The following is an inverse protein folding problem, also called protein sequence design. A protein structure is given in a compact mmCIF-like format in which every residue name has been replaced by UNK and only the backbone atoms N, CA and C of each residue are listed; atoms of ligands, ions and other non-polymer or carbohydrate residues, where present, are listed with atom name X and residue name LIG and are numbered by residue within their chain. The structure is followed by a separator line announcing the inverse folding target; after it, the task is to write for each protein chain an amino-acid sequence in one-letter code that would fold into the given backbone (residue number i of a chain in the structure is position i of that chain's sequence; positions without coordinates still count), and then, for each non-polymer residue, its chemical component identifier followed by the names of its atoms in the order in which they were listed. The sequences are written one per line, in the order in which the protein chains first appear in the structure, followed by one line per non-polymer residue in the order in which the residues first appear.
data_IF_259522676072
#
_entry.id   IF_259522676072
#
_cell.length_a   1.000
_cell.length_b   1.000
_cell.length_c   1.000
_cell.angle_alpha   90.00
_cell.angle_beta   90.00
_cell.angle_gamma   90.00
#
_symmetry.space_group_name_H-M   'P 1'
#
loop_
_entity.id
_entity.type
_entity.pdbx_description
1 polymer ?
#
# COMPACT_ATOMS: atom_id res chain seq x y z
N UNK A 1 7.61 11.51 21.58
CA UNK A 1 8.30 10.21 20.90
C UNK A 1 6.97 10.08 19.78
N UNK A 2 5.38 9.62 20.07
CA UNK A 2 4.91 9.64 19.46
C UNK A 2 4.04 10.74 18.49
N UNK A 3 3.55 11.63 19.91
CA UNK A 3 3.17 13.41 19.58
C UNK A 3 3.79 14.08 18.39
N UNK A 4 5.05 13.91 18.48
CA UNK A 4 6.51 13.99 17.90
C UNK A 4 6.45 13.68 16.13
N UNK A 5 5.71 12.65 16.20
CA UNK A 5 6.00 11.50 15.13
C UNK A 5 4.76 11.99 14.70
N UNK A 6 3.39 12.18 15.43
CA UNK A 6 2.51 12.42 14.19
C UNK A 6 2.69 13.92 13.76
N UNK A 7 3.44 14.80 14.66
CA UNK A 7 3.55 16.35 14.21
C UNK A 7 4.65 16.10 12.54
N UNK A 8 5.31 15.60 13.03
CA UNK A 8 6.74 15.35 11.69
C UNK A 8 5.71 14.69 10.41
N UNK A 9 4.95 13.52 10.48
CA UNK A 9 3.70 13.28 9.38
C UNK A 9 2.88 14.30 8.71
N UNK A 10 2.23 15.39 9.54
CA UNK A 10 1.56 16.23 9.44
C UNK A 10 2.12 17.36 8.43
N UNK A 11 3.39 17.55 9.30
CA UNK A 11 4.44 18.71 8.77
C UNK A 11 5.40 18.00 7.22
N UNK A 12 4.69 17.08 6.90
CA UNK A 12 5.45 16.24 5.70
C UNK A 12 6.48 16.61 5.87
N UNK A 13 7.51 16.18 6.48
CA UNK A 13 9.01 16.34 6.75
C UNK A 13 9.44 15.40 5.38
N UNK A 14 10.65 15.24 4.76
CA UNK A 14 10.61 14.54 3.43
C UNK A 14 11.39 13.12 3.96
N UNK A 15 12.10 13.75 5.37
CA UNK A 15 12.77 12.55 6.01
C UNK A 15 12.41 12.38 7.86
N UNK A 16 12.04 11.11 8.04
CA UNK A 16 11.81 11.06 9.86
C UNK A 16 12.93 10.29 10.01
N UNK A 17 13.60 10.13 11.28
CA UNK A 17 14.69 9.39 11.68
C UNK A 17 13.35 9.07 13.13
N UNK A 18 13.53 8.01 13.24
CA UNK A 18 12.58 7.20 14.81
C UNK A 18 13.62 6.50 15.46
N UNK A 19 14.02 6.67 16.41
CA UNK A 19 14.84 6.39 17.72
C UNK A 19 14.61 5.32 18.29
N UNK A 20 13.31 5.52 18.97
CA UNK A 20 12.66 4.02 19.65
C UNK A 20 12.28 3.28 18.59
N UNK A 21 13.26 2.15 18.79
CA UNK A 21 12.82 0.78 17.83
C UNK A 21 11.73 0.38 18.05
N UNK A 22 10.98 0.33 19.41
CA UNK A 22 9.47 -0.12 19.59
C UNK A 22 8.57 0.75 18.47
N UNK A 23 8.45 1.89 18.94
CA UNK A 23 7.86 3.10 17.97
C UNK A 23 8.19 3.05 16.17
N UNK A 24 9.60 2.23 16.04
CA UNK A 24 9.66 2.45 14.27
C UNK A 24 9.27 1.58 13.88
N UNK A 25 9.63 0.15 14.36
CA UNK A 25 8.63 -0.84 14.14
C UNK A 25 7.32 -1.04 13.98
N UNK A 26 6.54 -0.75 15.06
CA UNK A 26 5.16 -0.78 14.75
C UNK A 26 5.03 0.08 13.33
N UNK A 27 5.21 1.67 13.74
CA UNK A 27 4.89 2.24 12.38
C UNK A 27 5.53 1.60 10.76
N UNK A 28 6.74 1.07 10.91
CA UNK A 28 7.03 0.25 9.66
C UNK A 28 6.65 -0.78 9.57
N UNK A 29 5.93 -1.71 10.19
CA UNK A 29 4.96 -2.87 10.18
C UNK A 29 3.95 -1.86 9.39
N UNK A 30 2.98 -1.11 10.01
CA UNK A 30 2.31 -0.37 9.33
C UNK A 30 2.20 0.20 8.06
N UNK A 31 3.34 0.68 7.79
CA UNK A 31 3.55 1.06 6.42
C UNK A 31 3.62 -0.71 5.24
N UNK A 32 4.23 -1.55 5.53
CA UNK A 32 4.32 -3.11 5.27
C UNK A 32 3.09 -3.12 5.18
N UNK A 33 1.90 -3.30 6.14
CA UNK A 33 0.55 -4.09 5.75
C UNK A 33 0.15 -3.36 4.41
N UNK A 34 0.56 -2.02 4.70
CA UNK A 34 -0.80 -1.52 3.59
C UNK A 34 0.00 -1.44 1.89
N UNK A 35 1.18 -1.27 2.19
CA UNK A 35 2.14 -1.77 0.87
C UNK A 35 1.42 -3.44 0.65
N UNK A 36 1.24 -4.39 1.63
CA UNK A 36 1.11 -6.05 1.43
C UNK A 36 -0.45 -5.52 0.87
N UNK A 37 -1.33 -4.82 1.44
CA UNK A 37 -2.88 -4.96 0.65
C UNK A 37 -2.53 -3.95 -0.83
N UNK A 38 -2.24 -3.04 -0.12
CA UNK A 38 -1.94 -2.61 -2.19
C UNK A 38 -1.66 -3.29 -3.17
N UNK A 39 -0.38 -4.03 -2.75
CA UNK A 39 -0.10 -5.14 -4.33
C UNK A 39 -1.51 -6.10 -4.30
N UNK A 40 -2.03 -7.02 -3.11
CA UNK A 40 -2.66 -7.79 -3.55
C UNK A 40 -3.63 -7.55 -3.49
N UNK A 41 -4.28 -6.39 -3.74
CA UNK A 41 -5.07 -5.62 -4.31
C UNK A 41 -5.02 -5.41 -6.44
N UNK A 42 -4.05 -4.93 -6.44
CA UNK A 42 -4.20 -5.10 -7.83
C UNK A 42 -3.54 -6.32 -8.07
N UNK A 43 -3.02 -7.21 -7.98
CA UNK A 43 -2.71 -8.53 -8.04
C UNK A 43 -3.66 -9.38 -8.74
N UNK A 44 -4.79 -9.42 -7.59
CA UNK A 44 -5.87 -9.95 -7.46
C UNK A 44 -6.80 -9.24 -8.25
N UNK A 45 -6.51 -8.18 -9.20
CA UNK A 45 -7.85 -7.35 -9.52
C UNK A 45 -6.95 -7.89 -11.04
N UNK A 46 -6.09 -8.22 -11.14
CA UNK A 46 -5.53 -8.80 -12.61
C UNK A 46 -5.89 -9.70 -12.81
N UNK A 47 -5.44 -10.74 -11.86
CA UNK A 47 -6.27 -12.09 -11.68
C UNK A 47 -7.23 -12.63 -12.55
N UNK A 48 -8.32 -11.51 -12.01
CA UNK A 48 -9.64 -11.42 -12.05
C UNK A 48 -9.90 -10.87 -13.42
N UNK A 49 -9.43 -9.82 -13.96
CA UNK A 49 -9.31 -9.97 -15.71
C UNK A 49 -9.31 -11.02 -16.28
N UNK A 50 -7.80 -11.47 -15.50
CA UNK A 50 -7.28 -12.23 -16.86
C UNK A 50 -8.08 -14.01 -16.46
N UNK A 51 -8.19 -14.24 -15.29
CA UNK A 51 -9.18 -15.25 -15.14
C UNK A 51 -10.79 -15.25 -16.09
N UNK A 52 -11.57 -13.62 -16.08
CA UNK A 52 -12.64 -13.61 -16.78
C UNK A 52 -12.30 -13.75 -18.36
N UNK A 53 -11.07 -13.69 -18.75
CA UNK A 53 -10.70 -13.47 -20.35
C UNK A 53 -10.22 -14.92 -21.07
N UNK A 54 -9.83 -15.94 -19.44
CA UNK A 54 -9.36 -17.11 -20.12
C UNK A 54 -10.56 -18.08 -19.85
N UNK A 55 -11.01 -18.36 -18.86
CA UNK A 55 -12.30 -19.05 -18.64
C UNK A 55 -13.51 -18.00 -18.71
N UNK A 56 -14.19 -18.11 -20.58
CA UNK A 56 -15.17 -17.56 -20.68
C UNK A 56 -16.70 -18.32 -20.00
N UNK A 57 -16.52 -19.71 -19.86
CA UNK A 57 -17.83 -20.16 -20.16
C UNK A 57 -17.83 -20.76 -18.03
N UNK A 58 -17.07 -20.31 -17.45
CA UNK A 58 -16.83 -20.42 -15.65
C UNK A 58 -17.18 -19.04 -14.96
N UNK A 59 -18.17 -17.97 -15.15
CA UNK A 59 -17.92 -16.79 -14.44
C UNK A 59 -17.67 -16.99 -13.00
N UNK A 60 -18.08 -18.37 -12.39
CA UNK A 60 -17.91 -18.44 -11.00
C UNK A 60 -16.44 -18.21 -10.09
N UNK A 61 -15.90 -18.73 -10.82
CA UNK A 61 -14.24 -18.11 -10.59
C UNK A 61 -13.23 -16.93 -10.70
N UNK A 62 -14.08 -15.63 -11.50
CA UNK A 62 -13.74 -14.67 -11.47
C UNK A 62 -14.21 -13.61 -10.00
N UNK A 63 -15.51 -14.07 -10.17
CA UNK A 63 -16.10 -13.34 -8.92
C UNK A 63 -15.26 -13.19 -7.54
N UNK A 64 -15.21 -14.48 -6.87
CA UNK A 64 -14.55 -14.37 -5.88
C UNK A 64 -12.99 -13.64 -5.92
N UNK A 65 -12.16 -13.79 -7.18
CA UNK A 65 -10.83 -13.17 -6.93
C UNK A 65 -11.52 -11.51 -7.12
N UNK A 66 -12.35 -11.12 -8.13
CA UNK A 66 -12.70 -9.49 -7.98
C UNK A 66 -13.04 -9.20 -6.73
N UNK A 67 -14.08 -9.78 -6.30
CA UNK A 67 -14.50 -9.55 -5.00
C UNK A 67 -13.31 -9.29 -3.71
N UNK A 68 -12.03 -10.36 -3.79
CA UNK A 68 -11.39 -10.14 -2.98
C UNK A 68 -10.59 -8.87 -2.91
N UNK A 69 -10.06 -8.73 -4.59
CA UNK A 69 -9.06 -7.18 -5.20
C UNK A 69 -10.28 -5.75 -4.15
N UNK A 70 -11.63 -6.11 -4.61
CA UNK A 70 -12.20 -5.08 -4.34
C UNK A 70 -12.41 -4.69 -2.70
N UNK A 71 -12.64 -6.15 -1.66
CA UNK A 71 -12.07 -6.03 -0.71
C UNK A 71 -11.25 -5.43 -0.04
N UNK A 72 -9.96 -5.96 -0.35
CA UNK A 72 -8.57 -5.72 -0.41
C UNK A 72 -8.18 -4.24 -0.82
N UNK A 73 -8.30 -3.48 -2.03
CA UNK A 73 -8.71 -2.29 -2.23
C UNK A 73 -9.38 -1.09 -1.21
N UNK A 74 -11.16 -1.53 -0.92
CA UNK A 74 -12.00 -1.08 0.20
C UNK A 74 -11.13 -1.11 1.25
N UNK A 75 -10.76 -2.17 2.09
CA UNK A 75 -9.81 -1.96 3.15
C UNK A 75 -8.46 -0.98 3.71
N UNK A 76 -7.53 -0.88 2.12
CA UNK A 76 -6.54 -0.13 2.02
C UNK A 76 -7.11 1.26 2.08
N UNK A 77 -8.12 1.44 1.30
CA UNK A 77 -8.29 2.70 1.06
C UNK A 77 -9.33 3.55 2.38
N UNK A 78 -10.11 2.79 3.07
CA UNK A 78 -10.40 3.04 4.61
C UNK A 78 -9.46 3.64 5.60
N UNK A 79 -8.46 2.46 5.28
CA UNK A 79 -7.75 2.44 6.53
C UNK A 79 -6.81 3.53 6.05
N UNK A 80 -6.10 3.59 5.18
CA UNK A 80 -5.04 4.35 5.15
C UNK A 80 -4.79 5.83 3.63
N UNK A 81 -6.60 5.84 3.74
CA UNK A 81 -7.17 7.36 2.82
C UNK A 81 -6.51 8.41 3.70
N UNK A 82 -6.74 8.66 5.22
CA UNK A 82 -6.42 9.39 6.12
C UNK A 82 -5.26 9.81 6.70
N UNK A 83 -4.46 8.54 6.38
CA UNK A 83 -3.29 7.75 7.27
C UNK A 83 -1.93 8.39 6.76
N UNK A 84 -1.24 9.72 7.64
CA UNK A 84 -0.22 10.41 6.91
C UNK A 84 1.32 9.48 6.27
N UNK A 85 0.90 7.99 7.38
CA UNK A 85 2.32 7.13 7.37
C UNK A 85 1.95 6.66 5.53
N UNK A 86 1.32 6.29 5.05
CA UNK A 86 0.87 6.13 3.51
C UNK A 86 1.92 6.95 2.43
N UNK A 87 2.16 8.14 2.76
CA UNK A 87 3.16 9.25 1.98
C UNK A 87 4.63 8.90 2.12
N UNK A 88 4.88 7.52 3.55
CA UNK A 88 6.05 7.52 3.62
C UNK A 88 6.41 6.04 2.93
N UNK A 89 7.81 5.36 3.20
CA UNK A 89 8.22 4.43 2.79
C UNK A 89 9.44 4.18 3.76
N UNK A 90 9.66 2.89 4.49
CA UNK A 90 10.91 2.58 5.43
C UNK A 90 12.25 2.21 3.91
N UNK A 91 13.03 3.18 4.73
CA UNK A 91 14.26 3.11 3.65
C UNK A 91 15.24 2.05 4.29
N UNK A 92 16.08 0.85 4.41
CA UNK A 92 16.86 -0.11 4.20
C UNK A 92 17.92 0.25 3.67
N UNK A 93 17.65 1.22 2.56
CA UNK A 93 19.46 0.68 1.74
C UNK A 93 20.55 1.79 2.34
N UNK A 94 21.39 1.31 2.60
CA UNK A 94 22.64 1.38 3.40
C UNK A 94 23.21 2.28 2.46
N UNK A 95 23.47 2.44 1.25
CA UNK A 95 23.55 3.72 0.70
C UNK A 95 23.24 4.82 0.19
N UNK A 96 21.68 4.83 0.50
CA UNK A 96 20.77 6.18 0.67
C UNK A 96 20.76 6.75 1.97
N UNK A 97 20.69 5.92 3.08
CA UNK A 97 21.00 6.57 4.90
C UNK A 97 22.82 6.80 4.89
N UNK A 98 23.28 6.49 4.26
CA UNK A 98 24.42 7.24 4.31
C UNK A 98 24.77 8.37 4.03
N UNK A 99 23.65 9.05 3.07
CA UNK A 99 23.60 10.80 2.61
C UNK A 99 22.96 11.61 4.56
N UNK A 100 22.58 10.62 5.36
CA UNK A 100 22.59 11.08 6.34
C UNK A 100 23.44 11.02 7.40
N UNK A 101 24.44 12.02 7.69
CA UNK A 101 25.90 11.58 8.62
C UNK A 101 25.18 11.60 10.16
N UNK A 102 23.90 12.07 10.50
CA UNK A 102 23.26 12.11 11.87
C UNK A 102 23.26 10.49 12.08
N UNK A 103 22.31 9.73 11.13
CA UNK A 103 22.29 8.27 11.30
C UNK A 103 23.79 7.77 11.61
N UNK A 104 24.55 7.65 11.60
CA UNK A 104 25.89 7.31 11.95
C UNK A 104 26.20 7.15 13.64
N UNK A 105 25.78 8.61 13.70
CA UNK A 105 25.42 8.40 15.51
C UNK A 105 24.76 8.05 16.30
N UNK A 106 23.67 7.76 15.55
CA UNK A 106 22.70 6.74 15.83
C UNK A 106 22.65 4.82 15.78
N UNK A 107 23.58 4.58 15.01
CA UNK A 107 23.48 3.44 14.64
C UNK A 107 24.03 2.00 15.48
N UNK A 108 24.05 3.09 17.17
CA UNK A 108 24.22 1.72 17.76
C UNK A 108 22.86 1.38 18.60
N UNK A 109 21.33 2.28 17.91
CA UNK A 109 19.92 2.21 18.26
C UNK A 109 19.31 1.28 16.81
N UNK A 110 20.14 1.13 15.92
CA UNK A 110 19.20 0.97 14.75
C UNK A 110 17.90 1.69 14.47
N UNK A 111 17.98 2.83 14.10
CA UNK A 111 17.09 3.45 13.70
C UNK A 111 16.30 3.18 12.52
N UNK A 112 14.79 3.86 12.76
CA UNK A 112 14.36 2.94 11.66
C UNK A 112 13.88 4.82 10.72
N UNK A 113 14.52 4.51 9.54
CA UNK A 113 14.06 5.75 8.86
C UNK A 113 12.49 6.01 7.94
N UNK A 114 12.14 6.68 7.48
CA UNK A 114 11.19 7.07 6.79
C UNK A 114 11.46 7.72 5.87
N UNK A 115 11.44 7.42 4.62
CA UNK A 115 11.43 8.60 3.22
C UNK A 115 9.95 9.15 2.84
N UNK A 116 9.99 10.11 2.69
CA UNK A 116 8.65 10.48 1.90
C UNK A 116 8.74 9.97 0.40
N UNK A 117 7.89 8.91 -0.44
CA UNK A 117 7.46 9.02 -1.44
C UNK A 117 6.22 9.53 -1.80
N UNK A 118 6.13 10.17 -2.72
CA UNK A 118 4.83 10.40 -3.29
C UNK A 118 4.44 9.44 -4.07
N UNK A 119 3.51 9.02 -3.44
CA UNK A 119 2.54 7.81 -4.11
C UNK A 119 1.46 7.86 -4.56
N UNK A 120 1.04 9.72 -5.21
CA UNK A 120 -0.42 9.77 -5.20
C UNK A 120 -0.87 8.95 -6.81
N UNK A 121 0.31 9.17 -7.36
CA UNK A 121 0.27 8.28 -8.99
C UNK A 121 -0.09 7.22 -8.74
N UNK A 122 0.51 6.25 -8.01
CA UNK A 122 0.58 4.89 -7.71
C UNK A 122 -0.73 4.11 -7.13
N UNK A 123 -1.44 5.47 -6.72
CA UNK A 123 -2.87 4.97 -5.97
C UNK A 123 -3.78 5.41 -6.66
N UNK A 124 -3.55 6.08 -7.52
CA UNK A 124 -4.57 6.37 -8.72
C UNK A 124 -4.26 5.34 -9.53
N UNK A 125 -3.71 4.89 -9.80
CA UNK A 125 -3.26 3.56 -11.26
C UNK A 125 -4.00 2.12 -10.09
N UNK A 126 -3.69 2.10 -9.04
CA UNK A 126 -4.82 1.20 -8.53
C UNK A 126 -5.74 1.11 -8.69
N UNK A 127 -6.74 2.51 -8.04
CA UNK A 127 -7.98 2.62 -7.75
C UNK A 127 -8.21 2.38 -9.36
N UNK A 128 -8.26 3.10 -10.47
CA UNK A 128 -8.46 2.55 -11.76
C UNK A 128 -8.43 1.32 -12.12
N UNK A 129 -7.45 0.59 -11.61
CA UNK A 129 -6.89 -0.83 -12.11
C UNK A 129 -8.56 -1.49 -11.10
N UNK A 130 -8.00 -1.73 -10.59
CA UNK A 130 -9.68 -2.36 -9.26
C UNK A 130 -11.23 -1.73 -9.89
N UNK A 131 -10.90 -0.87 -10.22
CA UNK A 131 -12.53 -0.24 -10.45
C UNK A 131 -12.95 -0.58 -11.98
N UNK A 132 -11.92 -1.00 -12.69
CA UNK A 132 -12.52 -1.68 -14.18
C UNK A 132 -12.23 -2.71 -14.13
N UNK A 133 -10.86 -3.48 -13.27
CA UNK A 133 -11.64 -4.99 -13.05
C UNK A 133 -12.47 -5.49 -12.68
N UNK A 134 -13.61 -4.52 -11.75
CA UNK A 134 -14.58 -5.04 -10.74
C UNK A 134 -15.40 -4.82 -12.08
N UNK A 135 -15.53 -3.75 -12.70
CA UNK A 135 -16.79 -3.06 -13.87
C UNK A 135 -16.78 -4.36 -14.82
N UNK A 136 -15.82 -4.76 -15.17
CA UNK A 136 -15.60 -5.69 -16.33
C UNK A 136 -15.93 -7.28 -15.69
N UNK A 137 -15.73 -7.61 -14.02
CA UNK A 137 -16.32 -8.42 -13.68
C UNK A 137 -17.77 -8.44 -13.50
N UNK A 138 -18.55 -7.20 -13.38
CA UNK A 138 -19.24 -7.39 -13.42
C UNK A 138 -20.27 -7.36 -13.94
N UNK A 139 -19.79 -6.78 -15.13
CA UNK A 139 -20.65 -7.19 -16.68
C UNK A 139 -20.73 -8.15 -17.51
N UNK A 140 -19.39 -8.90 -17.06
CA UNK A 140 -19.64 -10.54 -17.86
C UNK A 140 -20.37 -11.60 -16.51
N UNK A 141 -20.93 -11.29 -15.44
CA UNK A 141 -21.61 -12.04 -14.17
C UNK A 141 -23.64 -11.15 -15.09
N UNK A 142 -23.54 -10.05 -15.41
CA UNK A 142 -24.73 -9.47 -15.80
C UNK A 142 -25.29 -10.12 -17.28
N UNK A 143 -24.21 -10.21 -17.75
CA UNK A 143 -24.29 -10.98 -19.35
C UNK A 143 -24.37 -12.53 -19.60
N UNK A 144 -23.81 -13.38 -18.37
CA UNK A 144 -24.23 -14.71 -18.07
C UNK A 144 -25.48 -14.52 -17.48
N UNK A 145 -25.80 -13.50 -16.55
CA UNK A 145 -27.53 -14.26 -16.05
C UNK A 145 -28.71 -13.61 -17.42
N UNK A 146 -28.46 -12.80 -18.48
CA UNK A 146 -29.20 -11.73 -19.65
C UNK A 146 -30.19 -13.53 -20.47
#
# INVERSE_FOLDING_TARGET
FELELERALEEGSDVIIIEPSRLGDETARWIRVGNCLHKTAVLSGIGAVASGLIWTDRPYVCTPIGALSLLCAGLHTISWQFDPCVQYQVENDLKRLSKYPEINLLAAASPIVLVRSDNSRSKLLQTSITLLATAFCAWRIYDAYK
#
